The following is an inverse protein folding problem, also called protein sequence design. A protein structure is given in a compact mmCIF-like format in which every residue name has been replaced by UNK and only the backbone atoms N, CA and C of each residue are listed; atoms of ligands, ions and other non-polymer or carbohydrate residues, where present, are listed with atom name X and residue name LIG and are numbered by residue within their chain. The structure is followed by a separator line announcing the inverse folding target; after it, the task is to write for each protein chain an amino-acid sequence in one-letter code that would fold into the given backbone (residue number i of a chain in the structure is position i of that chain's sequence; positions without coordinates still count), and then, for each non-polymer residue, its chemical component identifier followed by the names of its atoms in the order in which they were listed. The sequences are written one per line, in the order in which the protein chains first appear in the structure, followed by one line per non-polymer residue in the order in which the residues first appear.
data_IF_121536162895
#
_entry.id   IF_121536162895
#
_cell.length_a   1.000
_cell.length_b   1.000
_cell.length_c   1.000
_cell.angle_alpha   90.00
_cell.angle_beta   90.00
_cell.angle_gamma   90.00
#
_symmetry.space_group_name_H-M   'P 1'
#
loop_
_entity.id
_entity.type
_entity.pdbx_description
1 polymer ?
#
# COMPACT_ATOMS: atom_id res chain seq x y z
N UNK A 1 47.71 -40.14 -6.42
CA UNK A 1 46.58 -40.13 -7.16
C UNK A 1 45.41 -39.97 -6.44
N UNK A 2 44.71 -40.63 -5.69
CA UNK A 2 43.32 -40.86 -4.77
C UNK A 2 43.31 -38.77 -4.19
N UNK A 3 44.90 -38.54 -3.67
CA UNK A 3 44.52 -37.27 -2.86
C UNK A 3 44.62 -35.97 -3.85
N UNK A 4 44.96 -35.83 -5.16
CA UNK A 4 44.57 -35.12 -6.14
C UNK A 4 43.30 -34.87 -6.65
N UNK A 5 42.98 -35.78 -6.80
CA UNK A 5 41.33 -35.64 -7.47
C UNK A 5 40.48 -35.27 -6.34
N UNK A 6 40.92 -35.78 -4.95
CA UNK A 6 39.51 -34.94 -3.78
C UNK A 6 39.91 -33.52 -3.47
N UNK A 7 41.25 -33.19 -3.94
CA UNK A 7 41.57 -32.05 -3.79
C UNK A 7 40.96 -30.89 -5.06
N UNK A 8 41.14 -31.30 -6.39
CA UNK A 8 40.79 -31.04 -7.28
C UNK A 8 38.80 -30.92 -7.31
N UNK A 9 38.59 -32.02 -7.14
CA UNK A 9 36.91 -31.96 -7.00
C UNK A 9 36.25 -30.43 -5.75
N UNK A 10 37.06 -30.57 -4.71
CA UNK A 10 36.81 -29.54 -3.72
C UNK A 10 36.85 -28.26 -4.14
N UNK A 11 37.71 -27.65 -5.00
CA UNK A 11 38.53 -26.37 -5.90
C UNK A 11 36.96 -26.58 -6.91
N UNK A 12 36.55 -27.09 -7.31
CA UNK A 12 35.68 -27.19 -8.02
C UNK A 12 34.10 -27.07 -7.51
N UNK A 13 33.88 -27.91 -6.64
CA UNK A 13 32.94 -27.34 -6.33
C UNK A 13 32.76 -25.71 -5.38
N UNK A 14 33.95 -25.46 -4.90
CA UNK A 14 34.12 -24.37 -4.47
C UNK A 14 33.78 -23.30 -5.50
N UNK A 15 34.63 -23.34 -6.47
CA UNK A 15 34.26 -22.31 -7.62
C UNK A 15 32.51 -22.34 -8.18
N UNK A 16 32.16 -23.65 -7.92
CA UNK A 16 30.66 -23.81 -8.35
C UNK A 16 30.02 -23.12 -7.35
N UNK A 17 29.90 -22.93 -6.12
CA UNK A 17 29.44 -21.97 -5.23
C UNK A 17 29.51 -20.57 -5.51
N UNK A 18 30.65 -20.09 -5.55
CA UNK A 18 30.92 -18.68 -5.52
C UNK A 18 30.18 -18.26 -7.03
N UNK A 19 30.27 -19.07 -8.28
CA UNK A 19 29.55 -18.50 -9.35
C UNK A 19 28.34 -18.70 -9.48
N UNK A 20 27.89 -19.61 -8.24
CA UNK A 20 26.25 -19.78 -8.11
C UNK A 20 25.60 -18.45 -6.87
N UNK A 21 26.38 -18.01 -6.35
CA UNK A 21 26.41 -16.71 -5.73
C UNK A 21 26.45 -15.33 -6.46
N UNK A 22 27.10 -15.48 -6.67
CA UNK A 22 27.33 -14.04 -8.11
C UNK A 22 26.09 -14.22 -9.73
N UNK A 23 25.74 -15.00 -9.63
CA UNK A 23 24.22 -15.31 -10.81
C UNK A 23 23.38 -15.39 -9.75
N UNK A 24 23.09 -15.25 -8.53
CA UNK A 24 22.15 -14.97 -7.93
C UNK A 24 21.67 -13.89 -7.82
N UNK A 25 22.93 -13.04 -7.46
CA UNK A 25 22.96 -11.72 -7.56
C UNK A 25 22.79 -10.38 -8.57
N UNK A 26 23.20 -11.48 -10.14
CA UNK A 26 22.74 -10.92 -11.40
C UNK A 26 20.87 -11.30 -11.73
N UNK A 27 20.78 -11.90 -10.91
CA UNK A 27 19.25 -12.34 -11.03
C UNK A 27 18.07 -11.92 -9.98
N UNK A 28 18.93 -11.09 -9.27
CA UNK A 28 17.94 -10.47 -7.82
C UNK A 28 17.54 -8.81 -8.87
N UNK A 29 16.24 -8.69 -8.97
CA UNK A 29 15.87 -7.27 -9.46
C UNK A 29 15.96 -6.40 -7.62
N UNK A 30 17.15 -5.66 -8.44
CA UNK A 30 17.42 -4.01 -7.45
C UNK A 30 16.45 -3.39 -7.57
N UNK A 31 15.92 -2.76 -6.46
CA UNK A 31 15.06 -1.61 -5.97
C UNK A 31 15.60 -0.30 -5.82
N UNK A 32 15.42 1.16 -5.65
CA UNK A 32 16.35 2.00 -5.40
C UNK A 32 15.88 2.47 -3.92
N UNK A 33 16.73 3.54 -3.58
CA UNK A 33 16.10 4.01 -2.18
C UNK A 33 14.37 4.21 -1.96
N UNK A 34 14.05 4.28 -1.39
CA UNK A 34 12.16 4.97 -1.17
C UNK A 34 12.19 5.99 -1.57
N UNK A 35 11.77 6.44 -2.70
CA UNK A 35 11.69 7.66 -3.51
C UNK A 35 10.59 8.64 -2.74
N UNK A 36 10.13 7.87 -1.70
CA UNK A 36 8.85 8.66 -0.85
C UNK A 36 9.24 9.43 0.16
N UNK A 37 10.45 9.09 0.73
CA UNK A 37 10.62 9.86 1.67
C UNK A 37 10.78 11.38 1.79
N UNK A 38 10.69 11.92 3.05
CA UNK A 38 11.13 13.35 2.99
C UNK A 38 12.54 13.92 2.94
N UNK A 39 13.37 12.95 2.90
CA UNK A 39 14.74 13.26 2.75
C UNK A 39 14.61 13.60 1.04
N UNK A 40 14.18 12.74 0.13
CA UNK A 40 14.11 13.12 -1.13
C UNK A 40 13.13 14.47 -1.65
N UNK A 41 13.29 15.20 -0.61
CA UNK A 41 12.00 16.22 -0.97
C UNK A 41 10.60 15.98 -1.46
N UNK A 42 10.21 14.89 -1.05
CA UNK A 42 8.76 14.42 -1.10
C UNK A 42 8.06 15.06 -0.31
N UNK A 43 6.51 15.67 -0.73
CA UNK A 43 5.62 15.81 0.10
C UNK A 43 4.53 15.24 0.50
N UNK A 44 3.91 15.22 1.55
CA UNK A 44 3.45 14.26 1.91
C UNK A 44 1.95 15.25 3.11
N UNK A 45 0.74 14.63 2.56
CA UNK A 45 -0.57 15.55 3.80
C UNK A 45 -0.37 15.36 5.02
N UNK A 46 0.16 14.39 5.14
CA UNK A 46 0.60 14.13 6.92
C UNK A 46 2.06 13.48 6.36
N UNK A 47 3.08 14.11 7.49
CA UNK A 47 4.53 13.95 7.78
C UNK A 47 4.97 12.50 7.65
N UNK A 48 3.76 11.63 8.92
CA UNK A 48 3.99 10.60 9.12
C UNK A 48 3.67 9.57 8.57
N UNK A 49 3.95 9.74 6.91
CA UNK A 49 3.47 9.25 5.66
C UNK A 49 5.17 8.58 5.32
N UNK A 50 5.70 9.38 5.46
CA UNK A 50 7.21 9.26 5.11
C UNK A 50 8.26 9.76 5.46
N UNK A 51 8.35 9.64 7.25
CA UNK A 51 9.58 10.52 8.16
C UNK A 51 10.59 9.38 8.17
N UNK A 52 10.23 8.04 7.30
CA UNK A 52 10.61 6.51 7.75
C UNK A 52 10.82 6.01 8.84
N UNK A 53 9.69 6.29 9.91
CA UNK A 53 9.48 5.89 11.31
C UNK A 53 8.61 4.86 11.44
N UNK A 54 8.08 3.94 11.46
CA UNK A 54 7.23 3.05 11.52
C UNK A 54 6.70 3.07 12.85
N UNK A 55 7.13 3.77 13.66
CA UNK A 55 6.11 4.17 14.82
C UNK A 55 5.22 5.52 14.72
N UNK A 56 5.67 6.29 14.07
CA UNK A 56 4.73 7.22 13.56
C UNK A 56 3.80 7.20 12.95
N UNK A 57 2.09 7.45 13.01
CA UNK A 57 0.78 7.33 12.72
C UNK A 57 1.01 8.63 11.80
N UNK A 58 0.00 8.09 10.81
CA UNK A 58 -0.22 9.50 9.56
C UNK A 58 -1.52 9.25 9.90
N UNK A 59 -2.72 10.04 10.20
CA UNK A 59 -3.76 10.02 10.83
C UNK A 59 -4.80 10.86 9.76
N UNK A 60 -6.27 10.81 9.25
CA UNK A 60 -6.75 11.49 8.42
C UNK A 60 -8.13 11.71 9.70
N UNK A 61 -9.06 12.60 10.08
CA UNK A 61 -10.16 13.21 10.28
C UNK A 61 -11.25 11.83 9.94
N UNK A 62 -12.15 11.54 10.79
CA UNK A 62 -13.36 10.96 10.69
C UNK A 62 -14.46 11.42 9.86
N UNK A 63 -14.02 11.34 8.67
CA UNK A 63 -14.73 12.16 7.59
C UNK A 63 -15.00 11.33 6.22
N UNK A 64 -15.90 11.00 4.64
CA UNK A 64 -15.94 10.24 4.32
C UNK A 64 -15.29 10.33 3.09
N UNK A 65 -14.50 11.57 3.00
CA UNK A 65 -13.32 11.70 2.01
C UNK A 65 -12.32 11.82 2.92
N UNK A 66 -11.36 10.63 2.83
CA UNK A 66 -10.24 10.35 3.32
C UNK A 66 -9.16 9.76 2.48
N UNK A 67 -8.02 10.73 1.69
CA UNK A 67 -6.97 10.97 1.00
C UNK A 67 -5.53 11.20 1.78
N UNK A 68 -4.91 9.91 1.62
CA UNK A 68 -3.65 10.09 1.71
C UNK A 68 -2.55 10.39 0.91
N UNK A 69 -1.81 11.29 0.58
CA UNK A 69 -1.35 11.93 -0.63
C UNK A 69 0.19 12.36 -0.76
N UNK A 70 0.80 11.39 -1.66
CA UNK A 70 2.30 11.66 -1.70
C UNK A 70 2.39 12.16 -2.90
N UNK A 71 3.47 13.74 -2.90
CA UNK A 71 3.37 14.49 -3.41
C UNK A 71 4.93 14.37 -4.29
N UNK A 72 5.94 14.05 -5.21
CA UNK A 72 7.06 13.86 -5.39
C UNK A 72 7.47 15.35 -5.93
N UNK A 73 8.27 15.70 -6.05
CA UNK A 73 9.29 17.10 -6.75
C UNK A 73 9.03 17.10 -8.16
N UNK A 74 9.08 15.91 -8.74
CA UNK A 74 9.44 15.66 -10.52
C UNK A 74 8.43 14.44 -10.77
N UNK A 75 8.22 13.84 -11.89
CA UNK A 75 7.62 12.87 -12.19
C UNK A 75 8.45 12.09 -12.25
N UNK A 76 8.68 10.38 -11.52
CA UNK A 76 8.82 9.72 -11.15
C UNK A 76 8.09 8.74 -11.92
N UNK A 77 9.42 7.74 -12.38
CA UNK A 77 8.79 6.01 -12.51
C UNK A 77 9.01 5.34 -11.33
N UNK A 78 7.52 4.51 -11.14
CA UNK A 78 7.08 3.64 -9.96
C UNK A 78 7.41 2.06 -10.55
N UNK A 79 7.40 1.65 -9.65
CA UNK A 79 8.02 0.07 -9.60
C UNK A 79 7.41 -1.20 -8.55
N UNK A 80 7.46 -0.26 -7.05
CA UNK A 80 7.06 -1.22 -6.39
C UNK A 80 6.33 -0.11 -5.15
N UNK A 81 5.30 -0.21 -4.75
CA UNK A 81 4.48 0.77 -3.48
C UNK A 81 4.50 -0.48 -2.09
N UNK A 82 5.06 -0.05 -0.78
CA UNK A 82 4.48 -0.32 0.13
C UNK A 82 3.78 0.06 0.87
N UNK A 83 2.68 -0.11 1.29
CA UNK A 83 1.82 0.36 2.50
C UNK A 83 1.95 -0.30 3.89
N UNK A 84 2.56 0.32 4.56
CA UNK A 84 2.78 -0.07 6.31
C UNK A 84 1.29 0.09 6.87
N UNK A 85 0.23 -0.10 6.65
CA UNK A 85 -0.61 -0.10 7.55
C UNK A 85 -1.31 -0.41 9.01
N UNK A 86 -1.89 0.55 9.25
CA UNK A 86 -2.85 0.49 10.73
C UNK A 86 -3.97 -0.25 10.96
N UNK A 87 -4.78 0.74 10.27
CA UNK A 87 -6.49 0.43 10.28
C UNK A 87 -7.07 0.12 9.50
N UNK A 88 -6.75 0.38 7.63
CA UNK A 88 -7.45 0.37 6.89
C UNK A 88 -7.59 -0.99 6.28
N UNK A 89 -9.17 -1.21 5.88
CA UNK A 89 -9.78 -1.92 5.58
C UNK A 89 -10.01 -2.24 4.30
N UNK A 90 -10.48 -1.35 3.38
CA UNK A 90 -10.79 -1.45 2.11
C UNK A 90 -10.19 0.48 1.60
N UNK A 91 -9.69 -0.12 0.64
CA UNK A 91 -9.01 1.06 -0.08
C UNK A 91 -8.47 1.42 -1.55
N UNK A 92 -8.10 2.15 -2.36
CA UNK A 92 -8.32 2.37 -3.96
C UNK A 92 -6.81 3.00 -3.67
N UNK A 93 -5.83 2.50 -4.63
CA UNK A 93 -4.28 2.91 -5.07
C UNK A 93 -4.78 3.48 -6.16
N UNK A 94 -4.40 5.07 -6.45
CA UNK A 94 -4.21 5.79 -7.41
C UNK A 94 -2.92 6.81 -7.60
N UNK A 95 -3.31 7.44 -9.08
CA UNK A 95 -1.86 7.66 -9.39
C UNK A 95 -2.18 9.10 -10.34
N UNK A 96 -2.16 10.15 -10.47
CA UNK A 96 -2.09 11.43 -11.01
C UNK A 96 -1.50 11.10 -12.56
N UNK A 97 -2.23 10.90 -13.44
CA UNK A 97 -1.52 10.23 -14.87
C UNK A 97 -0.96 12.17 -15.50
N UNK A 98 0.05 12.00 -15.86
CA UNK A 98 1.02 13.33 -16.11
C UNK A 98 0.38 13.98 -17.27
N UNK A 99 -0.32 12.86 -17.99
CA UNK A 99 -0.41 13.35 -19.58
C UNK A 99 -2.06 13.81 -19.85
N UNK A 100 -2.60 13.19 -18.88
CA UNK A 100 -4.25 13.55 -18.56
C UNK A 100 -4.39 14.54 -17.59
N UNK A 101 -3.91 14.19 -16.49
CA UNK A 101 -4.00 15.62 -15.46
C UNK A 101 -5.05 15.22 -14.26
N UNK A 102 -5.84 13.41 -14.52
CA UNK A 102 -6.52 12.64 -14.30
C UNK A 102 -5.98 11.90 -13.44
N UNK A 103 -6.81 11.75 -12.29
CA UNK A 103 -6.52 10.26 -11.05
C UNK A 103 -6.70 8.83 -12.10
N UNK A 104 -5.76 8.16 -12.00
CA UNK A 104 -6.28 6.93 -12.30
C UNK A 104 -6.31 5.95 -11.54
N UNK A 105 -6.85 5.21 -10.60
CA UNK A 105 -6.79 4.20 -9.81
C UNK A 105 -6.41 2.69 -10.72
N UNK A 106 -5.25 2.23 -10.07
CA UNK A 106 -4.42 1.04 -10.31
C UNK A 106 -4.59 -0.31 -9.52
N UNK A 107 -5.43 -0.42 -8.55
CA UNK A 107 -5.57 -1.36 -7.74
C UNK A 107 -6.31 -1.01 -6.75
N UNK A 108 -7.52 -1.70 -6.02
CA UNK A 108 -8.56 -2.00 -5.24
C UNK A 108 -7.97 -2.75 -4.89
N UNK A 109 -7.37 -1.94 -3.50
CA UNK A 109 -7.58 -3.02 -2.18
C UNK A 109 -8.71 -3.51 -1.37
N UNK A 110 -9.20 -4.90 -1.00
CA UNK A 110 -9.95 -5.22 -0.39
C UNK A 110 -10.00 -6.00 0.72
N UNK A 111 -9.39 -6.04 2.10
CA UNK A 111 -8.91 -6.92 2.95
C UNK A 111 -9.32 -8.40 3.46
N UNK A 112 -8.97 -9.36 3.33
CA UNK A 112 -9.86 -10.35 3.04
C UNK A 112 -9.90 -10.62 5.04
N UNK A 113 -11.20 -11.49 5.34
CA UNK A 113 -11.84 -11.76 6.78
C UNK A 113 -11.04 -12.80 7.29
N UNK A 114 -9.72 -13.27 6.86
CA UNK A 114 -9.30 -14.18 7.75
C UNK A 114 -7.55 -13.60 7.21
N UNK A 115 -7.05 -12.89 8.79
CA UNK A 115 -5.89 -12.18 8.93
C UNK A 115 -5.76 -12.68 10.62
N UNK A 116 -6.21 -13.81 10.79
CA UNK A 116 -5.91 -14.57 12.07
C UNK A 116 -6.27 -13.49 13.08
N UNK A 117 -4.93 -13.38 14.33
CA UNK A 117 -5.45 -12.26 15.15
C UNK A 117 -5.74 -10.91 14.80
N UNK A 118 -4.89 -10.62 13.87
CA UNK A 118 -4.92 -8.70 14.14
C UNK A 118 -6.55 -8.43 13.23
N UNK A 119 -6.86 -7.27 13.68
CA UNK A 119 -8.19 -6.66 13.08
C UNK A 119 -7.72 -6.23 11.80
N UNK A 120 -6.47 -5.20 11.17
CA UNK A 120 -6.01 -5.21 9.62
C UNK A 120 -4.72 -5.73 9.68
N UNK A 121 -4.92 -6.01 8.02
CA UNK A 121 -3.76 -6.81 7.54
C UNK A 121 -2.61 -5.86 7.65
N UNK A 122 -1.48 -6.15 7.75
CA UNK A 122 -0.33 -5.05 9.07
C UNK A 122 0.88 -4.37 7.84
N UNK A 123 0.62 -4.87 6.12
CA UNK A 123 1.42 -4.94 5.24
C UNK A 123 0.50 -5.05 3.68
N UNK A 124 1.09 -4.16 2.89
CA UNK A 124 0.36 -3.82 1.40
C UNK A 124 1.42 -3.77 0.50
N UNK A 125 1.65 -4.86 -0.41
CA UNK A 125 3.26 -4.89 -1.20
C UNK A 125 2.26 -4.80 -2.89
N UNK A 126 2.58 -3.54 -3.41
CA UNK A 126 2.08 -3.67 -4.90
C UNK A 126 3.62 -3.40 -5.66
N UNK A 127 3.61 -4.88 -6.69
CA UNK A 127 5.02 -4.86 -7.58
C UNK A 127 4.69 -4.93 -8.44
N UNK A 128 5.57 -5.08 -9.26
CA UNK A 128 5.81 -4.83 -10.52
C UNK A 128 4.65 -3.86 -11.58
N UNK A 129 4.73 -2.83 -10.69
CA UNK A 129 4.13 -1.52 -11.46
C UNK A 129 4.98 -0.93 -12.67
N UNK A 130 3.88 -0.53 -13.51
CA UNK A 130 4.83 0.28 -14.86
C UNK A 130 3.66 1.94 -14.98
N UNK A 131 4.28 2.21 -14.54
CA UNK A 131 3.38 3.93 -14.50
C UNK A 131 4.39 5.03 -14.16
N UNK A 132 4.14 6.24 -14.71
CA UNK A 132 5.41 7.56 -13.83
C UNK A 132 4.20 8.39 -13.68
N UNK A 133 4.62 9.02 -12.30
CA UNK A 133 3.33 10.10 -11.90
C UNK A 133 4.19 10.83 -10.62
N UNK A 134 3.68 11.76 -10.58
CA UNK A 134 4.14 12.99 -9.37
C UNK A 134 3.30 13.66 -8.43
N UNK A 135 2.36 12.12 -7.91
CA UNK A 135 1.40 12.22 -7.18
C UNK A 135 0.88 10.84 -6.61
N UNK A 136 1.05 10.17 -5.88
CA UNK A 136 0.15 8.78 -5.18
C UNK A 136 -0.83 9.16 -4.37
N UNK A 137 -1.82 8.31 -4.45
CA UNK A 137 -3.36 8.78 -4.21
C UNK A 137 -3.44 7.32 -2.77
N UNK A 138 -3.90 7.30 -1.78
CA UNK A 138 -4.47 5.98 -1.23
C UNK A 138 -5.89 6.54 -0.79
N UNK A 139 -7.12 6.47 -1.21
CA UNK A 139 -8.68 6.51 -1.34
C UNK A 139 -8.95 5.80 -0.14
N UNK A 140 -9.07 5.95 1.00
CA UNK A 140 -9.50 5.56 1.96
C UNK A 140 -11.34 5.23 2.06
N UNK A 141 -11.56 3.94 1.75
CA UNK A 141 -12.72 3.90 2.09
C UNK A 141 -13.74 3.24 2.77
N UNK A 142 -13.20 2.29 3.66
CA UNK A 142 -13.62 2.12 5.04
C UNK A 142 -12.47 1.60 5.73
N UNK A 143 -12.25 1.53 6.99
CA UNK A 143 -11.12 1.41 8.31
C UNK A 143 -12.24 0.06 8.71
N UNK A 144 -11.30 -0.38 9.36
CA UNK A 144 -11.62 -1.63 10.54
C UNK A 144 -12.49 -1.09 11.96
N UNK A 145 -12.80 0.53 11.68
CA UNK A 145 -13.18 0.99 12.92
C UNK A 145 -13.93 1.78 12.51
N UNK A 146 -14.95 2.08 10.74
CA UNK A 146 -15.75 2.10 10.96
C UNK A 146 -16.71 1.46 11.43
N UNK A 147 -17.86 1.84 12.09
CA UNK A 147 -19.37 1.73 12.27
C UNK A 147 -20.40 1.76 11.30
N UNK A 148 -20.96 0.66 11.00
CA UNK A 148 -22.48 0.70 9.84
C UNK A 148 -23.77 0.94 10.98
N UNK A 149 -24.36 2.03 10.86
CA UNK A 149 -25.74 2.26 11.27
C UNK A 149 -26.91 1.83 10.40
N UNK A 150 -27.96 1.40 11.13
CA UNK A 150 -29.19 1.56 10.38
C UNK A 150 -30.04 3.45 10.48
N UNK A 151 -30.32 3.85 9.76
CA UNK A 151 -31.12 4.85 9.81
C UNK A 151 -32.28 5.12 9.02
N UNK A 152 -33.34 5.38 9.54
CA UNK A 152 -34.81 5.28 8.39
C UNK A 152 -35.01 6.47 7.91
N UNK A 153 -33.81 7.29 7.31
CA UNK A 153 -33.73 8.45 6.98
C UNK A 153 -32.65 8.77 6.59
N UNK A 154 -31.69 9.37 5.43
CA UNK A 154 -30.64 9.63 5.02
C UNK A 154 -30.36 11.08 5.07
N UNK A 155 -29.58 11.46 5.76
CA UNK A 155 -29.21 13.05 5.71
C UNK A 155 -28.45 13.28 4.20
N UNK A 156 -28.24 14.48 4.34
CA UNK A 156 -27.01 15.18 3.81
C UNK A 156 -25.86 14.92 4.37
N UNK A 157 -24.70 14.30 3.85
CA UNK A 157 -23.41 13.92 3.82
C UNK A 157 -23.52 12.29 4.12
N UNK A 158 -24.62 11.69 4.62
CA UNK A 158 -24.22 10.56 5.16
C UNK A 158 -24.17 9.42 3.85
N UNK A 159 -23.12 8.67 3.93
CA UNK A 159 -22.89 8.00 3.37
C UNK A 159 -23.17 6.69 3.29
N UNK A 160 -24.12 6.49 2.55
CA UNK A 160 -25.29 5.02 2.20
C UNK A 160 -24.46 3.85 1.79
N UNK A 161 -24.23 2.64 2.13
CA UNK A 161 -23.45 1.77 2.13
C UNK A 161 -24.21 1.18 1.53
N UNK A 162 -25.53 0.23 1.78
CA UNK A 162 -27.34 0.01 1.87
C UNK A 162 -28.22 0.18 1.89
N UNK A 163 -29.65 -0.25 1.14
CA UNK A 163 -30.76 -0.01 1.28
C UNK A 163 -31.44 -1.14 1.71
N UNK A 164 -32.01 -1.50 2.99
CA UNK A 164 -33.10 -2.67 3.25
C UNK A 164 -34.33 -2.23 3.58
N UNK A 165 -35.35 -3.30 3.42
CA UNK A 165 -36.98 -3.33 3.48
C UNK A 165 -37.27 -4.00 4.77
N UNK A 166 -36.09 -4.54 5.37
CA UNK A 166 -36.67 -5.55 6.53
C UNK A 166 -35.67 -5.42 7.76
N UNK A 167 -36.11 -4.69 8.87
CA UNK A 167 -35.08 -4.87 10.11
C UNK A 167 -36.03 -5.47 11.03
N UNK A 168 -35.12 -6.91 12.14
CA UNK A 168 -35.83 -7.69 12.91
C UNK A 168 -37.03 -8.09 12.31
N UNK A 169 -37.42 -9.21 10.68
CA UNK A 169 -38.20 -9.64 10.18
C UNK A 169 -39.40 -8.54 10.03
N UNK A 170 -39.42 -7.21 10.75
CA UNK A 170 -40.51 -6.75 9.94
C UNK A 170 -40.41 -5.46 8.82
N UNK A 171 -41.29 -5.20 8.16
CA UNK A 171 -40.68 -4.32 6.96
C UNK A 171 -40.58 -2.90 7.57
N UNK A 172 -39.63 -2.57 7.76
CA UNK A 172 -39.37 -0.67 7.32
C UNK A 172 -37.89 -0.74 6.77
N UNK A 173 -38.52 -0.09 5.63
CA UNK A 173 -37.43 0.27 5.00
C UNK A 173 -36.41 1.34 5.44
N UNK A 174 -35.05 1.02 5.81
CA UNK A 174 -33.80 1.51 6.32
C UNK A 174 -32.39 1.89 5.46
N UNK A 175 -31.81 2.69 5.74
CA UNK A 175 -30.51 2.83 5.26
C UNK A 175 -29.10 2.36 6.04
N UNK A 176 -28.05 1.90 5.51
CA UNK A 176 -27.36 1.22 6.31
C UNK A 176 -26.27 2.21 5.78
N UNK A 177 -25.83 3.48 6.72
CA UNK A 177 -24.79 4.49 6.55
C UNK A 177 -23.62 4.39 7.45
N UNK A 178 -22.84 4.29 6.68
CA UNK A 178 -21.18 4.27 7.39
C UNK A 178 -20.79 5.35 8.01
N UNK A 179 -20.45 5.43 9.83
CA UNK A 179 -20.00 6.44 10.25
C UNK A 179 -18.08 6.03 10.45
N UNK A 180 -17.78 7.01 9.54
CA UNK A 180 -16.45 6.94 9.04
C UNK A 180 -15.71 7.07 10.60
N UNK A 181 -14.92 6.12 11.12
CA UNK A 181 -13.56 6.73 11.92
C UNK A 181 -11.70 7.48 11.37
N UNK A 182 -11.17 7.68 12.26
CA UNK A 182 -10.21 8.34 12.09
C UNK A 182 -9.42 6.56 10.97
N UNK A 183 -8.86 7.62 9.96
CA UNK A 183 -7.74 6.35 9.18
C UNK A 183 -6.55 6.89 9.09
N UNK A 184 -5.66 5.13 9.44
CA UNK A 184 -4.22 5.32 9.96
C UNK A 184 -3.45 4.43 9.19
N UNK A 185 -2.70 5.21 8.90
CA UNK A 185 -1.55 4.82 8.40
C UNK A 185 0.28 4.85 9.27
N UNK A 186 0.73 3.67 8.38
CA UNK A 186 2.31 4.36 9.33
C UNK A 186 3.54 4.73 8.58
N UNK A 187 3.25 4.19 7.35
CA UNK A 187 5.21 5.04 6.14
C UNK A 187 4.38 4.29 5.10
N UNK A 188 4.09 4.93 4.28
CA UNK A 188 4.11 4.53 1.97
C UNK A 188 5.48 4.48 1.99
N UNK A 189 6.11 3.35 1.34
CA UNK A 189 7.45 3.54 0.40
C UNK A 189 6.75 3.09 -0.65
N UNK A 190 7.82 3.68 -1.82
CA UNK A 190 7.78 3.74 -3.37
C UNK A 190 9.25 3.83 -3.80
N UNK A 191 9.05 2.62 -4.74
CA UNK A 191 10.65 2.23 -5.50
C UNK A 191 10.37 2.34 -6.81
N UNK A 192 11.49 2.36 -7.43
CA UNK A 192 11.67 2.21 -8.91
C UNK A 192 12.78 1.22 -9.28
N UNK A 193 13.29 0.33 -10.46
CA UNK A 193 14.43 -0.15 -10.54
C UNK A 193 15.55 0.68 -10.55
N UNK A 194 16.57 -0.16 -9.85
CA UNK A 194 17.69 0.53 -9.64
C UNK A 194 18.14 0.37 -11.07
N UNK A 195 19.11 1.59 -11.37
CA UNK A 195 20.18 1.54 -12.63
C UNK A 195 21.10 0.51 -12.09
N UNK A 196 20.98 -0.61 -13.46
CA UNK A 196 22.83 -1.60 -13.24
C UNK A 196 23.84 -1.06 -13.32
N UNK A 197 24.60 -0.81 -12.63
CA UNK A 197 25.83 -0.46 -12.44
C UNK A 197 26.65 -1.21 -12.90
#
# INVERSE_FOLDING_TARGET
MRRMILIVCCLIAICLHLNACRVAQVLSTQYSENIASAAYGTEANHPGMNDGSLETLATLPAQNERNFIIKFAEVHPVRKIVIHNSNLFRFEMGYLNPETDEWETFHTVIQRRNIGDERAQPLFVFDRLNFRTQMIRVAVTRTVDDVIINKIMAEPGDKVIDRRTTLVGQYYPHYRVMQPAVAQIREIEIYHLAENQ
#
